data_IF_646479214211
#
_entry.id   IF_646479214211
#
_cell.length_a   1.000
_cell.length_b   1.000
_cell.length_c   1.000
_cell.angle_alpha   90.00
_cell.angle_beta   90.00
_cell.angle_gamma   90.00
#
_symmetry.space_group_name_H-M   'P 1'
#
loop_
_entity.id
_entity.type
_entity.pdbx_description
1 polymer ?
#
# COMPACT_ATOMS: atom_id res chain seq x y z
N UNK A 1 -10.12 -2.72 -7.65
CA UNK A 1 -8.85 -2.47 -8.53
C UNK A 1 -8.85 -1.17 -8.86
N UNK A 2 -9.84 -0.12 -8.51
CA UNK A 2 -9.54 0.98 -8.78
C UNK A 2 -8.85 2.07 -7.81
N UNK A 3 -9.10 1.60 -6.41
CA UNK A 3 -7.94 2.34 -5.18
C UNK A 3 -6.94 2.23 -5.34
N UNK A 4 -6.33 0.81 -5.81
CA UNK A 4 -5.15 0.36 -6.00
C UNK A 4 -4.12 0.97 -6.75
N UNK A 5 -5.42 0.96 -8.17
CA UNK A 5 -4.74 1.84 -9.07
C UNK A 5 -4.08 3.64 -8.99
N UNK A 6 -5.36 4.31 -8.02
CA UNK A 6 -5.53 5.39 -7.53
C UNK A 6 -4.27 5.75 -6.81
N UNK A 7 -3.76 4.35 -5.88
CA UNK A 7 -2.67 4.42 -4.91
C UNK A 7 -1.80 4.96 -5.59
N UNK A 8 -1.37 3.79 -6.54
CA UNK A 8 -0.22 3.54 -7.14
C UNK A 8 -0.32 5.10 -7.94
N UNK A 9 -0.57 5.49 -8.52
CA UNK A 9 -0.92 6.64 -9.50
C UNK A 9 -0.62 7.39 -8.50
N UNK A 10 -1.10 8.03 -7.33
CA UNK A 10 -0.61 9.28 -6.39
C UNK A 10 0.36 8.96 -5.99
N UNK A 11 1.36 7.87 -5.33
CA UNK A 11 3.12 7.36 -5.05
C UNK A 11 3.17 7.70 -6.45
N UNK A 12 3.24 7.19 -7.81
CA UNK A 12 3.76 7.57 -9.53
C UNK A 12 3.89 9.24 -8.97
N UNK A 13 2.69 10.30 -9.28
CA UNK A 13 2.20 11.30 -9.95
C UNK A 13 3.22 12.10 -8.23
N UNK A 14 3.40 11.99 -7.20
CA UNK A 14 4.56 12.37 -6.06
C UNK A 14 5.65 12.24 -6.39
N UNK A 15 6.79 11.08 -6.91
CA UNK A 15 7.58 10.89 -7.59
C UNK A 15 7.85 11.99 -9.01
N UNK A 16 7.00 11.52 -9.14
CA UNK A 16 7.05 12.22 -10.72
C UNK A 16 7.87 13.60 -10.71
N UNK A 17 7.66 14.30 -9.71
CA UNK A 17 8.11 15.44 -9.41
C UNK A 17 9.83 15.59 -9.37
N UNK A 18 10.05 14.37 -8.68
CA UNK A 18 11.36 14.48 -8.62
C UNK A 18 12.67 13.38 -9.24
N UNK A 19 11.67 12.41 -9.80
CA UNK A 19 12.18 11.31 -10.30
C UNK A 19 12.58 11.87 -12.38
N UNK A 20 13.83 11.39 -12.65
CA UNK A 20 14.06 11.85 -14.01
C UNK A 20 13.57 10.23 -14.85
N UNK A 21 13.89 10.04 -15.95
CA UNK A 21 13.51 8.98 -16.90
C UNK A 21 12.96 8.28 -16.39
N UNK A 22 11.45 8.01 -15.85
CA UNK A 22 9.95 7.66 -15.91
C UNK A 22 10.10 6.48 -14.66
N UNK A 23 11.76 6.98 -13.77
CA UNK A 23 11.84 5.68 -12.52
C UNK A 23 10.78 6.03 -11.55
N UNK A 24 9.89 6.89 -11.45
CA UNK A 24 8.36 6.93 -10.67
C UNK A 24 7.68 6.06 -10.81
N UNK A 25 7.36 5.48 -12.02
CA UNK A 25 6.79 4.17 -12.20
C UNK A 25 6.64 3.01 -11.22
N UNK A 26 8.54 2.97 -11.17
CA UNK A 26 8.90 1.98 -10.20
C UNK A 26 8.81 2.48 -8.78
N UNK A 27 8.85 3.71 -8.11
CA UNK A 27 8.77 4.63 -6.92
C UNK A 27 7.67 4.12 -6.65
N UNK A 28 6.16 4.55 -7.68
CA UNK A 28 4.66 4.26 -7.49
C UNK A 28 4.25 2.55 -7.07
N UNK A 29 5.53 1.79 -7.86
CA UNK A 29 5.23 0.59 -8.02
C UNK A 29 6.06 -0.01 -5.89
N UNK A 30 6.75 0.39 -5.47
CA UNK A 30 7.53 0.28 -4.72
C UNK A 30 6.41 1.02 -3.43
N UNK A 31 6.22 1.90 -3.60
CA UNK A 31 5.04 2.37 -2.25
C UNK A 31 3.79 2.38 -2.48
N UNK A 32 3.06 1.24 -3.48
CA UNK A 32 2.02 1.04 -3.24
C UNK A 32 2.19 -0.43 -2.93
N UNK A 33 3.43 -1.45 -2.87
CA UNK A 33 3.89 -2.61 -2.53
C UNK A 33 3.88 -2.43 -0.22
N UNK A 34 4.74 -1.28 -0.47
CA UNK A 34 4.83 -0.83 0.81
C UNK A 34 3.92 -0.83 1.83
N UNK A 35 2.81 0.04 1.29
CA UNK A 35 1.66 0.54 2.02
C UNK A 35 0.70 -0.97 2.26
N UNK A 36 0.40 -1.70 1.02
CA UNK A 36 -0.38 -2.62 0.86
C UNK A 36 0.33 -3.85 1.94
N UNK A 37 1.62 -3.78 2.12
CA UNK A 37 2.39 -4.89 3.09
C UNK A 37 2.38 -4.41 4.49
N UNK A 38 2.40 -3.21 4.49
CA UNK A 38 1.71 -3.14 6.06
C UNK A 38 1.03 -3.10 6.72
N UNK A 39 -0.43 -2.60 5.88
CA UNK A 39 -1.56 -3.34 6.12
C UNK A 39 -1.72 -4.81 6.10
N UNK A 40 -1.34 -5.05 5.34
CA UNK A 40 -1.51 -7.15 5.68
C UNK A 40 -0.62 -7.18 6.83
N UNK A 41 0.50 -6.96 6.93
CA UNK A 41 1.02 -6.98 8.20
C UNK A 41 0.48 -6.64 10.05
N UNK A 42 -0.21 -5.58 9.86
CA UNK A 42 -0.82 -4.95 10.58
C UNK A 42 -2.37 -6.15 10.73
N UNK A 43 -3.26 -5.91 9.71
CA UNK A 43 -4.13 -7.03 10.06
C UNK A 43 -3.25 -8.58 10.82
N UNK A 44 -2.92 -9.38 10.39
CA UNK A 44 -2.11 -10.40 10.94
C UNK A 44 -1.90 -10.08 12.27
N UNK A 45 -0.98 -8.90 12.89
CA UNK A 45 -1.47 -8.87 13.92
C UNK A 45 -2.24 -8.80 14.88
N UNK A 46 -3.39 -8.10 14.28
CA UNK A 46 -4.66 -8.26 14.91
C UNK A 46 -5.00 -9.48 15.30
N UNK A 47 -5.71 -10.27 14.00
CA UNK A 47 -5.63 -12.28 14.01
C UNK A 47 -4.80 -12.29 14.68
N UNK A 48 -3.71 -12.72 14.90
CA UNK A 48 -2.90 -13.14 16.14
C UNK A 48 -3.43 -12.84 17.62
N UNK A 49 -3.09 -11.90 17.65
CA UNK A 49 -3.55 -11.32 19.49
C UNK A 49 -5.22 -11.82 19.15
N UNK A 50 -6.15 -11.09 18.91
CA UNK A 50 -7.20 -11.57 19.15
C UNK A 50 -7.71 -12.63 18.92
N UNK A 51 -7.41 -13.79 17.93
CA UNK A 51 -7.43 -15.26 17.63
C UNK A 51 -7.12 -15.97 17.99
N UNK A 52 -5.70 -15.81 19.02
CA UNK A 52 -4.48 -16.72 18.96
C UNK A 52 -4.47 -17.54 18.05
N UNK A 53 -4.07 -17.41 17.24
CA UNK A 53 -3.99 -18.45 15.76
C UNK A 53 -2.70 -18.41 15.75
N UNK A 54 -1.32 -18.54 16.49
CA UNK A 54 -0.32 -17.65 16.12
C UNK A 54 0.30 -18.19 14.43
N UNK A 55 -0.36 -17.13 13.76
CA UNK A 55 -0.06 -16.89 12.23
C UNK A 55 1.40 -16.10 12.44
N UNK A 56 1.70 -15.37 12.96
CA UNK A 56 3.04 -14.69 12.93
C UNK A 56 4.07 -15.56 13.56
N UNK A 57 5.23 -15.66 12.79
CA UNK A 57 6.32 -16.79 13.04
C UNK A 57 6.77 -15.58 13.97
N UNK A 58 7.82 -16.53 14.87
CA UNK A 58 8.44 -16.29 16.03
C UNK A 58 9.48 -15.32 15.59
N UNK A 59 10.16 -15.50 14.11
CA UNK A 59 11.18 -15.09 14.03
C UNK A 59 10.52 -13.93 12.59
N UNK A 60 10.64 -12.35 13.56
CA UNK A 60 10.10 -11.25 12.78
C UNK A 60 10.33 -10.60 11.59
N UNK A 61 11.19 -11.31 10.92
CA UNK A 61 11.86 -11.06 9.64
C UNK A 61 10.88 -12.35 8.29
N UNK A 62 10.42 -13.11 9.12
CA UNK A 62 9.94 -14.05 8.39
C UNK A 62 8.20 -13.75 7.78
N UNK A 63 7.96 -12.91 8.66
CA UNK A 63 6.72 -11.81 8.09
C UNK A 63 6.98 -11.34 6.92
N UNK A 64 8.12 -10.73 6.47
CA UNK A 64 8.51 -10.18 5.42
C UNK A 64 8.12 -11.30 3.64
N UNK A 65 8.07 -12.35 4.46
CA UNK A 65 7.75 -13.84 3.23
C UNK A 65 6.35 -13.87 2.99
N UNK A 66 5.12 -13.47 3.51
CA UNK A 66 3.77 -12.98 3.83
C UNK A 66 3.83 -11.57 2.31
N UNK A 67 5.05 -10.95 2.85
CA UNK A 67 4.41 -9.94 1.27
C UNK A 67 4.58 -10.05 0.03
N UNK A 68 5.22 -10.89 -0.17
CA UNK A 68 6.09 -11.69 -1.52
C UNK A 68 4.65 -11.80 -2.62
N UNK A 69 3.70 -12.65 -2.18
CA UNK A 69 2.38 -12.30 -2.78
C UNK A 69 2.10 -11.28 -3.28
N UNK A 70 1.95 -10.08 -2.40
CA UNK A 70 1.48 -8.70 -2.23
C UNK A 70 2.56 -7.99 -3.17
N UNK A 71 3.57 -8.39 -3.46
CA UNK A 71 4.56 -7.73 -4.19
C UNK A 71 4.80 -8.53 -5.22
N UNK A 72 4.71 -9.76 -5.68
CA UNK A 72 4.61 -10.01 -7.28
C UNK A 72 3.07 -9.52 -7.32
N UNK A 73 1.63 -9.51 -7.29
CA UNK A 73 0.60 -9.03 -7.47
C UNK A 73 0.62 -7.74 -8.18
N UNK A 74 1.34 -6.77 -7.43
CA UNK A 74 1.74 -5.01 -7.84
C UNK A 74 2.46 -5.23 -8.70
N UNK A 75 3.75 -5.50 -8.76
CA UNK A 75 4.89 -6.00 -9.60
C UNK A 75 4.23 -6.23 -10.68
N UNK A 76 3.60 -7.39 -11.21
CA UNK A 76 3.21 -8.25 -12.19
C UNK A 76 1.99 -7.39 -12.84
N UNK A 77 1.10 -6.66 -11.65
CA UNK A 77 0.11 -6.07 -12.41
C UNK A 77 0.66 -4.53 -13.28
N UNK A 78 1.86 -3.80 -12.73
CA UNK A 78 1.92 -2.70 -13.35
C UNK A 78 3.51 -2.59 -14.13
N UNK A 79 4.01 -3.47 -14.23
CA UNK A 79 5.11 -3.92 -14.76
C UNK A 79 4.38 -4.63 -16.27
N UNK A 80 3.73 -5.51 -16.29
CA UNK A 80 3.10 -6.12 -17.48
C UNK A 80 1.59 -5.93 -18.20
N UNK A 81 0.55 -5.54 -16.95
CA UNK A 81 -0.80 -5.88 -17.63
C UNK A 81 -1.51 -4.45 -17.16
N UNK A 82 -0.98 -3.80 -16.83
CA UNK A 82 -1.28 -1.62 -17.03
C UNK A 82 -0.59 -0.78 -16.61
N UNK A 83 -0.14 -0.01 -17.68
CA UNK A 83 0.16 0.64 -17.73
C UNK A 83 0.16 2.29 -16.73
N UNK A 84 0.86 2.93 -16.21
CA UNK A 84 0.91 4.35 -15.64
C UNK A 84 0.15 5.34 -16.45
N UNK A 85 0.52 5.38 -18.12
CA UNK A 85 -0.33 6.05 -19.13
C UNK A 85 -1.95 5.89 -18.83
N UNK A 86 -2.10 4.37 -19.15
CA UNK A 86 -3.38 4.02 -19.36
C UNK A 86 -4.39 4.49 -17.40
N UNK A 87 -3.76 4.07 -16.57
CA UNK A 87 -4.30 4.88 -15.51
C UNK A 87 -4.44 6.47 -15.29
N UNK A 88 -3.48 7.12 -15.77
CA UNK A 88 -3.35 9.05 -15.79
C UNK A 88 -4.56 9.12 -16.99
N UNK A 89 -4.93 8.34 -17.76
CA UNK A 89 -5.29 9.29 -18.84
C UNK A 89 -7.31 8.66 -18.05
N UNK A 90 -6.76 7.59 -17.54
CA UNK A 90 -8.58 7.09 -16.68
C UNK A 90 -8.59 8.24 -15.61
N UNK A 91 -7.42 8.51 -14.58
CA UNK A 91 -7.59 9.32 -13.64
C UNK A 91 -8.21 10.97 -14.32
N UNK A 92 -8.05 10.98 -15.45
CA UNK A 92 -8.13 12.14 -16.17
C UNK A 92 -9.61 12.27 -16.57
N UNK A 93 -10.01 11.56 -16.88
CA UNK A 93 -11.55 11.35 -17.24
C UNK A 93 -12.39 12.02 -16.14
N UNK A 94 -12.01 11.51 -15.06
CA UNK A 94 -12.96 11.44 -13.73
C UNK A 94 -13.22 13.03 -13.50
N UNK A 95 -14.44 13.28 -13.28
CA UNK A 95 -15.04 14.49 -12.72
C UNK A 95 -14.41 14.74 -11.57
N UNK A 96 -14.00 16.21 -11.25
CA UNK A 96 -13.21 16.84 -10.06
C UNK A 96 -14.05 16.62 -8.88
N UNK A 97 -15.23 15.87 -8.59
CA UNK A 97 -15.87 15.74 -7.37
C UNK A 97 -15.52 14.35 -7.32
N UNK A 98 -15.43 13.36 -8.09
CA UNK A 98 -14.83 11.94 -7.71
C UNK A 98 -13.47 11.75 -7.71
N UNK A 99 -12.80 12.42 -8.20
CA UNK A 99 -11.36 12.81 -7.75
C UNK A 99 -10.62 13.26 -6.38
N UNK A 100 -11.82 14.47 -5.52
CA UNK A 100 -11.89 14.65 -4.73
C UNK A 100 -12.36 13.45 -3.38
N UNK A 101 -13.30 13.01 -3.85
CA UNK A 101 -13.66 12.16 -2.89
C UNK A 101 -12.57 10.86 -2.74
N UNK A 102 -11.63 10.44 -3.66
CA UNK A 102 -11.08 9.46 -3.60
C UNK A 102 -9.68 9.75 -3.06
N UNK A 103 -9.11 11.30 -3.13
CA UNK A 103 -7.92 11.78 -2.35
C UNK A 103 -8.47 11.60 -0.96
N UNK A 104 -9.48 12.11 -0.45
CA UNK A 104 -10.09 11.91 0.79
C UNK A 104 -9.73 10.63 1.01
N UNK A 105 -10.23 9.76 0.82
CA UNK A 105 -10.49 8.20 0.74
C UNK A 105 -9.18 7.97 1.31
N UNK A 106 -8.15 8.11 0.17
CA UNK A 106 -6.88 7.84 0.34
C UNK A 106 -6.05 8.55 1.27
N UNK A 107 -6.52 9.62 1.83
CA UNK A 107 -5.89 10.53 2.72
C UNK A 107 -6.08 9.69 3.81
N UNK A 108 -7.49 9.43 4.30
CA UNK A 108 -7.87 8.65 5.35
C UNK A 108 -7.23 7.27 5.43
N UNK A 109 -6.87 6.53 4.45
CA UNK A 109 -6.56 5.44 4.41
C UNK A 109 -4.89 5.16 4.49
N UNK A 110 -4.11 6.30 4.88
CA UNK A 110 -2.88 6.26 5.07
C UNK A 110 -3.06 6.81 6.28
N UNK A 111 -3.74 7.85 6.57
CA UNK A 111 -3.67 8.72 8.12
C UNK A 111 -3.91 7.26 9.03
N UNK A 112 -5.21 6.53 8.74
CA UNK A 112 -5.62 5.65 9.43
C UNK A 112 -4.30 4.42 10.01
N UNK A 113 -4.23 3.69 8.91
CA UNK A 113 -2.82 3.18 8.47
C UNK A 113 -1.53 3.70 9.21
N UNK A 114 -0.85 4.03 9.53
CA UNK A 114 0.16 4.31 9.73
C UNK A 114 0.04 4.51 11.46
N UNK A 115 -0.39 5.72 12.07
CA UNK A 115 -0.69 5.64 13.45
C UNK A 115 -1.39 4.43 14.36
N UNK A 116 -2.48 4.04 13.77
CA UNK A 116 -2.94 2.83 14.39
C UNK A 116 -1.68 1.54 14.71
N UNK A 117 -1.46 1.44 13.48
CA UNK A 117 0.10 0.27 13.46
C UNK A 117 1.00 0.24 14.22
N UNK A 118 1.36 1.99 14.09
CA UNK A 118 2.86 2.21 14.96
C UNK A 118 2.39 1.83 16.62
N UNK A 119 1.13 2.75 17.31
CA UNK A 119 0.18 2.60 18.50
C UNK A 119 0.06 0.99 18.82
N UNK A 120 -0.87 0.30 17.90
CA UNK A 120 -0.68 -1.06 17.89
C UNK A 120 0.60 -2.26 18.00
N UNK A 121 1.38 -1.54 17.12
CA UNK A 121 2.81 -2.56 17.73
C UNK A 121 3.55 -2.06 18.92
N UNK A 122 3.52 -0.87 19.35
CA UNK A 122 4.48 -0.76 20.63
C UNK A 122 3.39 -0.98 21.28
N UNK A 123 2.40 -1.17 21.56
CA UNK A 123 1.55 -1.88 22.67
C UNK A 123 1.91 -3.24 23.02
N UNK A 124 1.99 -3.92 21.30
CA UNK A 124 2.33 -5.51 21.54
C UNK A 124 3.42 -5.74 22.19
N UNK A 125 4.73 -4.27 21.70
CA UNK A 125 5.77 -5.27 21.81
C UNK A 125 6.22 -4.42 23.55
N UNK A 126 5.25 -3.60 24.33
CA UNK A 126 5.64 -2.97 25.96
C UNK A 126 4.42 -4.02 26.57
N UNK A 127 3.89 -4.97 25.93
CA UNK A 127 2.81 -6.26 26.78
C UNK A 127 3.44 -7.47 26.62
N UNK A 128 4.71 -7.33 26.20
CA UNK A 128 5.02 -8.48 26.24
C UNK A 128 6.82 -8.52 27.13
#
# INVERSE_FOLDING_TARGET
MILIDYLYYQFANFYYHFEKDGTHKASGIIGTCGILSWNLIFILMIVDQFFNRHILPSNKYLVLVYCIPVILFVGVRYWKFTSYEEIDERVKSFNKNKRIVLDILLILYIIISLPIFIGFAAYLGSSK
#
